data_IF_440702271701
#
_entry.id   IF_440702271701
#
_cell.length_a   1.000
_cell.length_b   1.000
_cell.length_c   1.000
_cell.angle_alpha   90.00
_cell.angle_beta   90.00
_cell.angle_gamma   90.00
#
_symmetry.space_group_name_H-M   'P 1'
#
loop_
_entity.id
_entity.type
_entity.pdbx_description
1 polymer ?
#
# COMPACT_ATOMS: atom_id res chain seq x y z
N UNK A 1 58.75 67.85 2.65
CA UNK A 1 57.19 68.60 2.96
C UNK A 1 56.37 67.44 3.31
N UNK A 2 56.21 67.04 4.54
CA UNK A 2 54.72 65.63 4.80
C UNK A 2 53.52 66.33 4.63
N UNK A 3 52.64 65.50 4.10
CA UNK A 3 51.52 66.20 3.84
C UNK A 3 50.55 65.47 4.89
N UNK A 4 50.42 65.83 6.53
CA UNK A 4 49.63 64.84 7.25
C UNK A 4 48.18 65.04 6.88
N UNK A 5 47.46 64.68 6.04
CA UNK A 5 45.95 64.15 5.92
C UNK A 5 45.63 64.28 7.38
N UNK A 6 44.43 64.94 8.13
CA UNK A 6 43.47 64.48 9.07
C UNK A 6 42.30 64.07 8.40
N UNK A 7 42.24 62.40 8.77
CA UNK A 7 41.07 61.53 8.69
C UNK A 7 40.07 62.35 10.11
N UNK A 8 38.84 62.84 10.11
CA UNK A 8 37.98 63.37 10.77
C UNK A 8 37.64 61.98 11.22
N UNK A 9 37.60 61.72 13.10
CA UNK A 9 37.06 60.64 13.78
C UNK A 9 35.50 60.22 12.88
N UNK A 10 35.01 59.33 12.75
CA UNK A 10 33.62 58.60 12.24
C UNK A 10 33.49 58.46 13.88
N UNK A 11 33.10 59.36 14.64
CA UNK A 11 32.30 59.14 15.89
C UNK A 11 31.26 58.73 15.22
N UNK A 12 30.21 57.64 15.04
CA UNK A 12 29.05 57.39 15.19
C UNK A 12 28.19 57.61 16.29
N UNK A 13 27.94 59.02 16.98
CA UNK A 13 26.82 58.79 17.99
C UNK A 13 25.69 57.90 17.60
N UNK A 14 25.49 56.84 18.44
CA UNK A 14 23.88 56.03 18.03
C UNK A 14 23.51 57.57 19.07
N UNK A 15 22.89 58.55 18.62
CA UNK A 15 22.17 59.43 19.15
C UNK A 15 21.63 59.37 20.31
N UNK A 16 21.73 59.30 21.28
CA UNK A 16 21.30 58.60 22.74
C UNK A 16 20.01 59.80 22.99
N UNK A 17 20.25 60.92 22.24
CA UNK A 17 18.97 62.13 22.62
C UNK A 17 17.63 61.45 21.67
N UNK A 18 18.41 60.78 20.32
CA UNK A 18 16.96 60.46 18.90
C UNK A 18 16.46 59.32 19.67
N UNK A 19 17.37 58.02 20.97
CA UNK A 19 16.88 56.99 21.43
C UNK A 19 16.22 57.84 22.74
N UNK A 20 16.51 58.51 22.82
CA UNK A 20 15.54 58.76 24.70
C UNK A 20 14.20 59.93 23.96
N UNK A 21 14.30 60.52 22.65
CA UNK A 21 13.04 60.66 22.11
C UNK A 21 12.15 60.15 21.89
N UNK A 22 12.60 58.78 20.94
CA UNK A 22 11.82 57.95 21.24
C UNK A 22 11.35 57.30 21.86
N UNK A 23 11.55 56.74 22.85
CA UNK A 23 11.22 56.25 24.46
C UNK A 23 10.65 57.11 25.20
N UNK A 24 10.61 58.81 25.39
CA UNK A 24 10.16 59.43 25.71
C UNK A 24 8.69 59.64 24.98
N UNK A 25 8.56 59.30 23.90
CA UNK A 25 7.03 59.38 22.92
C UNK A 25 6.74 58.03 22.84
N UNK A 26 7.18 57.02 23.02
CA UNK A 26 6.60 56.17 23.54
C UNK A 26 6.38 55.43 24.91
N UNK A 27 6.55 56.36 25.63
CA UNK A 27 5.99 56.45 27.34
C UNK A 27 4.58 57.29 27.61
N UNK A 28 4.72 58.30 26.86
CA UNK A 28 4.20 58.91 26.56
C UNK A 28 2.50 58.53 26.01
N UNK A 29 2.54 57.75 24.75
CA UNK A 29 2.08 57.30 24.00
C UNK A 29 1.58 56.21 25.36
N UNK A 30 2.53 55.46 25.85
CA UNK A 30 1.82 54.33 26.59
C UNK A 30 1.08 54.89 28.10
N UNK A 31 1.42 55.65 29.17
CA UNK A 31 0.24 56.70 29.63
C UNK A 31 -0.63 57.16 29.08
N UNK A 32 -0.84 57.87 28.13
CA UNK A 32 -2.17 58.51 27.47
C UNK A 32 -3.12 57.07 27.12
N UNK A 33 -2.58 56.04 26.77
CA UNK A 33 -3.21 55.30 25.97
C UNK A 33 -3.39 53.51 26.82
N UNK A 34 -2.87 53.95 28.07
CA UNK A 34 -3.12 52.61 29.10
C UNK A 34 -3.88 51.81 29.32
N UNK A 35 -4.92 52.81 29.24
CA UNK A 35 -6.56 51.76 29.17
C UNK A 35 -6.36 50.49 27.87
N UNK A 36 -6.11 51.02 26.67
CA UNK A 36 -6.30 50.50 25.54
C UNK A 36 -4.90 49.59 25.70
N UNK A 37 -3.94 50.01 25.91
CA UNK A 37 -2.53 48.86 26.02
C UNK A 37 -2.96 47.95 26.96
N UNK A 38 -3.41 48.02 28.00
CA UNK A 38 -3.96 46.94 29.02
C UNK A 38 -4.67 45.74 28.88
N UNK A 39 -5.65 46.34 28.16
CA UNK A 39 -7.32 46.01 27.44
C UNK A 39 -6.56 44.88 26.22
N UNK A 40 -5.22 45.12 25.67
CA UNK A 40 -4.76 44.58 24.42
C UNK A 40 -4.13 43.25 24.90
N UNK A 41 -3.21 43.85 25.73
CA UNK A 41 -2.67 42.76 27.11
C UNK A 41 -3.21 41.74 27.44
N UNK A 42 -4.58 42.36 27.83
CA UNK A 42 -5.45 41.45 28.44
C UNK A 42 -5.74 39.77 27.76
N UNK A 43 -6.08 40.61 26.24
CA UNK A 43 -6.78 40.27 25.14
C UNK A 43 -5.74 39.05 24.87
N UNK A 44 -4.44 39.71 24.52
CA UNK A 44 -3.46 38.53 24.27
C UNK A 44 -3.10 37.17 25.31
N UNK A 45 -3.02 37.92 26.38
CA UNK A 45 -3.12 36.87 27.73
C UNK A 45 -4.72 35.59 27.44
N UNK A 46 -5.55 36.43 27.09
CA UNK A 46 -6.63 35.33 27.37
C UNK A 46 -7.07 34.70 25.78
N UNK A 47 -6.02 34.70 25.00
CA UNK A 47 -5.53 33.83 23.54
C UNK A 47 -4.57 33.10 23.58
N UNK A 48 -3.42 33.50 24.79
CA UNK A 48 -2.68 32.63 25.24
C UNK A 48 -3.06 30.96 26.22
N UNK A 49 -3.88 31.87 27.44
CA UNK A 49 -4.23 30.60 27.67
C UNK A 49 -5.19 29.67 26.79
N UNK A 50 -6.46 30.12 25.61
CA UNK A 50 -7.26 29.60 25.24
C UNK A 50 -5.84 28.76 24.44
N UNK A 51 -5.34 28.62 23.53
CA UNK A 51 -3.92 28.18 23.03
C UNK A 51 -3.19 27.18 24.00
N UNK A 52 -3.24 27.78 24.87
CA UNK A 52 -2.42 26.55 25.66
C UNK A 52 -3.34 25.66 26.16
N UNK A 53 -4.56 25.84 26.82
CA UNK A 53 -5.48 24.98 26.61
C UNK A 53 -6.17 24.09 25.50
N UNK A 54 -5.53 24.35 24.60
CA UNK A 54 -6.57 23.70 23.30
C UNK A 54 -5.07 22.75 23.20
N UNK A 55 -3.98 22.99 23.76
CA UNK A 55 -2.74 22.32 23.02
C UNK A 55 -2.81 21.57 24.35
N UNK A 56 -2.67 21.85 25.69
CA UNK A 56 -2.80 21.01 26.74
C UNK A 56 -4.19 19.41 26.29
N UNK A 57 -5.23 20.18 26.38
CA UNK A 57 -6.04 19.13 25.86
C UNK A 57 -5.75 17.91 24.53
N UNK A 58 -5.04 18.60 23.41
CA UNK A 58 -4.69 17.93 22.65
C UNK A 58 -3.97 16.89 22.80
N UNK A 59 -3.07 17.61 23.68
CA UNK A 59 -1.78 16.18 23.97
C UNK A 59 -2.63 15.25 24.88
N UNK A 60 -2.97 15.51 25.53
CA UNK A 60 -3.91 14.34 26.76
C UNK A 60 -4.79 13.94 26.09
N UNK A 61 -5.86 14.37 24.50
CA UNK A 61 -6.47 13.28 24.14
C UNK A 61 -5.82 12.27 23.21
N UNK A 62 -3.94 12.68 22.46
CA UNK A 62 -3.47 11.83 22.23
C UNK A 62 -2.48 11.01 22.96
N UNK A 63 -1.94 11.21 24.32
CA UNK A 63 -1.92 10.23 24.89
C UNK A 63 -2.55 9.32 25.02
N UNK A 64 -4.34 9.35 25.70
CA UNK A 64 -5.18 8.42 25.49
C UNK A 64 -5.68 7.48 24.50
N UNK A 65 -5.60 8.72 23.40
CA UNK A 65 -5.74 7.59 21.87
C UNK A 65 -4.43 6.80 21.94
N UNK A 66 -2.97 7.11 22.25
CA UNK A 66 -2.00 6.12 22.04
C UNK A 66 -2.09 4.63 23.00
N UNK A 67 -2.46 4.74 24.31
CA UNK A 67 -2.36 3.83 24.83
C UNK A 67 -3.36 3.03 25.07
N UNK A 68 -4.55 3.31 24.27
CA UNK A 68 -6.10 2.26 23.84
C UNK A 68 -6.02 1.74 22.43
N UNK A 69 -4.57 2.18 21.60
CA UNK A 69 -4.53 1.71 20.26
C UNK A 69 -3.30 0.57 20.14
N UNK A 70 -2.53 1.25 21.54
CA UNK A 70 -1.53 -0.42 21.85
C UNK A 70 -2.20 -0.94 22.73
N UNK A 71 -2.83 -0.87 23.54
CA UNK A 71 -3.68 -2.13 24.02
C UNK A 71 -4.90 -3.16 22.72
N UNK A 72 -5.59 -2.36 22.38
CA UNK A 72 -5.80 -2.91 20.99
C UNK A 72 -5.31 -3.37 20.24
N UNK A 73 -3.81 -2.84 19.79
CA UNK A 73 -2.80 -3.71 19.32
C UNK A 73 -2.30 -4.80 19.82
N UNK A 74 -2.20 -5.10 20.96
CA UNK A 74 -1.43 -6.12 22.00
C UNK A 74 -2.89 -6.97 21.96
N UNK A 75 -3.71 -6.71 21.96
CA UNK A 75 -5.31 -7.64 21.91
C UNK A 75 -5.12 -8.57 20.03
N UNK A 76 -5.18 -7.13 19.43
CA UNK A 76 -5.21 -7.63 18.10
C UNK A 76 -3.87 -8.70 17.67
N UNK A 77 -2.61 -8.79 17.61
CA UNK A 77 -1.66 -9.26 17.86
C UNK A 77 -1.14 -10.35 18.34
N UNK A 78 -1.70 -10.74 20.12
CA UNK A 78 -1.27 -11.62 20.57
C UNK A 78 -2.65 -12.56 21.12
N UNK A 79 -2.94 -13.03 19.80
CA UNK A 79 -4.14 -13.95 19.76
C UNK A 79 -4.23 -15.32 19.70
N UNK A 80 -4.03 -16.29 20.72
CA UNK A 80 -3.69 -17.42 21.10
C UNK A 80 -4.06 -18.36 19.35
N UNK A 81 -3.11 -19.19 18.68
CA UNK A 81 -3.32 -20.22 17.72
C UNK A 81 -3.83 -21.08 17.87
N UNK A 82 -4.00 -22.12 19.26
CA UNK A 82 -3.96 -23.14 19.89
C UNK A 82 -5.62 -22.92 20.60
N UNK A 83 -5.95 -21.56 21.10
CA UNK A 83 -7.56 -21.51 21.58
C UNK A 83 -8.18 -20.90 20.88
N UNK A 84 -9.10 -21.54 19.94
CA UNK A 84 -9.96 -19.81 19.40
C UNK A 84 -11.04 -19.41 19.86
N UNK A 85 -11.62 -19.76 21.17
CA UNK A 85 -12.42 -19.06 21.88
C UNK A 85 -11.75 -18.09 22.58
N UNK A 86 -10.44 -18.30 22.84
CA UNK A 86 -9.65 -16.80 23.39
C UNK A 86 -9.19 -15.94 22.35
N UNK A 87 -8.95 -16.53 21.07
CA UNK A 87 -8.67 -16.01 19.69
C UNK A 87 -9.89 -14.95 19.48
N UNK A 88 -11.26 -15.58 19.58
CA UNK A 88 -11.95 -14.77 19.17
C UNK A 88 -12.37 -13.26 20.18
N UNK A 89 -11.92 -13.62 21.61
CA UNK A 89 -12.47 -12.59 22.30
C UNK A 89 -11.15 -11.88 22.05
N UNK A 90 -10.32 -11.99 22.59
CA UNK A 90 -8.85 -11.04 22.22
C UNK A 90 -9.39 -10.01 20.47
N UNK A 91 -9.52 -10.75 20.00
CA UNK A 91 -10.38 -9.89 18.29
C UNK A 91 -11.41 -9.49 19.03
N UNK A 92 -12.53 -9.37 19.60
CA UNK A 92 -13.39 -8.36 20.03
C UNK A 92 -13.44 -7.39 20.96
N UNK A 93 -12.18 -8.06 21.80
CA UNK A 93 -11.42 -6.59 22.61
C UNK A 93 -10.87 -5.58 22.04
N UNK A 94 -9.94 -6.21 20.86
CA UNK A 94 -9.36 -5.27 19.63
C UNK A 94 -10.15 -4.53 19.51
N UNK A 95 -11.53 -4.57 18.48
CA UNK A 95 -12.19 -4.18 17.84
C UNK A 95 -13.01 -3.09 18.92
N UNK A 96 -13.16 -3.61 20.03
CA UNK A 96 -13.98 -2.26 20.44
C UNK A 96 -13.06 -1.52 21.35
N UNK A 97 -11.79 -1.53 21.42
CA UNK A 97 -10.81 -0.44 21.87
C UNK A 97 -10.21 0.29 20.67
N UNK A 98 -10.11 -0.69 19.55
CA UNK A 98 -10.02 0.71 18.02
C UNK A 98 -11.06 1.68 17.94
N UNK A 99 -12.14 0.81 18.36
CA UNK A 99 -13.54 1.58 17.99
C UNK A 99 -13.79 3.00 19.03
N UNK A 100 -13.00 3.02 20.37
CA UNK A 100 -12.91 3.94 20.64
C UNK A 100 -12.10 4.79 20.90
N UNK A 101 -10.67 4.46 20.36
CA UNK A 101 -9.62 5.01 19.97
C UNK A 101 -10.64 6.11 18.25
N UNK A 102 -11.46 6.11 17.68
CA UNK A 102 -11.50 6.21 16.53
C UNK A 102 -12.93 7.11 16.73
N UNK A 103 -13.80 6.67 17.75
CA UNK A 103 -14.88 7.88 17.94
C UNK A 103 -14.75 8.70 19.03
N UNK A 104 -13.93 8.35 20.10
CA UNK A 104 -13.40 9.60 20.73
C UNK A 104 -12.72 10.66 20.36
N UNK A 105 -11.55 10.00 19.74
CA UNK A 105 -9.99 11.07 19.12
C UNK A 105 -10.09 10.43 17.88
N UNK A 106 -10.82 11.07 17.45
CA UNK A 106 -10.66 11.10 15.29
C UNK A 106 -9.71 12.11 15.01
N UNK A 107 -9.11 13.31 15.45
CA UNK A 107 -8.06 13.62 15.26
C UNK A 107 -7.27 13.48 15.78
N UNK A 108 -6.86 12.51 16.59
CA UNK A 108 -5.41 11.95 17.18
C UNK A 108 -4.82 11.62 16.20
N UNK A 109 -3.23 11.21 16.24
CA UNK A 109 -2.41 10.89 15.05
C UNK A 109 -2.55 9.32 15.09
N UNK A 110 -2.91 8.47 15.97
CA UNK A 110 -3.24 7.35 16.31
C UNK A 110 -4.58 7.28 15.98
N UNK A 111 -5.51 7.77 15.25
CA UNK A 111 -6.70 7.23 14.89
C UNK A 111 -6.63 7.16 13.31
N UNK A 112 -6.38 7.40 12.54
CA UNK A 112 -5.84 6.55 11.03
C UNK A 112 -5.40 5.67 11.07
N UNK A 113 -4.78 4.68 11.69
CA UNK A 113 -3.82 3.52 11.90
C UNK A 113 -5.02 2.86 12.60
N UNK A 114 -5.30 3.03 13.93
CA UNK A 114 -6.67 2.42 14.81
C UNK A 114 -7.76 2.29 13.62
N UNK A 115 -7.86 2.97 12.83
CA UNK A 115 -9.50 2.99 11.87
C UNK A 115 -8.58 2.24 11.06
N UNK A 116 -7.72 1.88 10.57
CA UNK A 116 -7.16 0.53 9.27
C UNK A 116 -7.10 -0.70 10.32
N UNK A 117 -6.62 -0.34 11.05
CA UNK A 117 -6.94 -1.88 12.10
C UNK A 117 -8.28 -2.05 12.50
N UNK A 118 -9.42 -1.23 12.93
CA UNK A 118 -10.35 -1.61 13.02
C UNK A 118 -11.14 -2.44 11.91
N UNK A 119 -10.75 -1.66 10.70
CA UNK A 119 -11.33 -2.70 9.52
C UNK A 119 -10.67 -3.74 9.37
N UNK A 120 -9.31 -4.11 9.56
CA UNK A 120 -8.96 -5.52 9.32
C UNK A 120 -9.44 -6.61 10.44
N UNK A 121 -9.50 -6.15 11.64
CA UNK A 121 -9.82 -6.89 12.87
C UNK A 121 -11.58 -6.87 12.49
N UNK A 122 -12.45 -6.05 12.02
CA UNK A 122 -13.53 -6.63 11.68
C UNK A 122 -13.40 -7.69 10.82
N UNK A 123 -13.06 -7.58 9.58
CA UNK A 123 -12.89 -8.67 8.37
C UNK A 123 -12.52 -10.01 8.77
N UNK A 124 -11.04 -9.80 9.89
CA UNK A 124 -10.96 -11.01 10.48
C UNK A 124 -12.09 -11.63 11.12
N UNK A 125 -12.81 -11.17 12.02
CA UNK A 125 -13.84 -11.03 12.36
C UNK A 125 -14.91 -12.40 11.63
N UNK A 126 -15.06 -11.73 10.74
CA UNK A 126 -15.86 -12.35 9.36
C UNK A 126 -16.98 -11.64 9.37
N UNK A 127 -16.88 -10.14 9.58
CA UNK A 127 -17.79 -9.48 9.79
C UNK A 127 -17.65 -7.96 7.97
N UNK A 128 -17.42 -9.02 7.48
CA UNK A 128 -16.78 -8.03 5.62
C UNK A 128 -17.48 -6.90 5.44
N UNK A 129 -18.63 -6.33 6.01
CA UNK A 129 -19.69 -5.73 5.64
C UNK A 129 -19.11 -4.63 6.39
N UNK A 130 -18.68 -4.79 7.79
CA UNK A 130 -18.23 -3.76 8.58
C UNK A 130 -17.21 -2.85 8.34
N UNK A 131 -16.51 -4.26 7.70
CA UNK A 131 -14.89 -3.49 7.84
C UNK A 131 -14.87 -2.83 6.53
N UNK A 132 -15.77 -3.32 5.42
CA UNK A 132 -16.03 -2.27 4.33
C UNK A 132 -16.21 -1.06 4.30
N UNK A 133 -17.12 -0.35 5.33
CA UNK A 133 -17.67 0.76 5.86
C UNK A 133 -16.76 1.44 6.58
N UNK A 134 -15.88 0.54 7.29
CA UNK A 134 -14.60 1.21 8.27
C UNK A 134 -13.38 1.89 7.12
N UNK A 135 -13.69 0.58 5.86
CA UNK A 135 -12.20 1.66 5.04
C UNK A 135 -12.66 2.57 4.12
N UNK A 136 -14.39 2.64 4.14
CA UNK A 136 -14.88 3.93 3.41
C UNK A 136 -14.65 5.05 4.31
N UNK A 137 -15.14 5.20 5.82
CA UNK A 137 -14.85 6.11 6.46
C UNK A 137 -13.04 6.29 6.72
N UNK A 138 -12.33 5.16 6.56
CA UNK A 138 -10.83 6.37 6.93
C UNK A 138 -10.49 6.86 5.41
N UNK A 139 -11.24 6.17 4.20
CA UNK A 139 -11.42 7.50 3.03
C UNK A 139 -12.20 9.06 3.10
N UNK A 140 -12.76 8.69 4.00
CA UNK A 140 -13.47 9.98 3.76
C UNK A 140 -12.98 10.89 4.66
N UNK A 141 -12.58 10.75 6.39
CA UNK A 141 -11.81 11.44 7.07
C UNK A 141 -10.52 11.33 6.86
N UNK A 142 -9.15 10.25 6.43
CA UNK A 142 -8.28 10.03 6.73
C UNK A 142 -7.67 10.22 5.10
N UNK A 143 -8.46 10.58 4.13
CA UNK A 143 -7.84 10.38 2.64
C UNK A 143 -6.34 11.10 2.11
N UNK A 144 -6.28 12.26 2.74
CA UNK A 144 -5.01 12.82 2.79
C UNK A 144 -3.73 11.98 3.31
N UNK A 145 -3.58 10.68 4.10
CA UNK A 145 -2.76 9.87 4.36
C UNK A 145 -2.59 9.24 3.84
N UNK A 146 -1.92 9.81 2.48
CA UNK A 146 -1.07 8.92 1.71
C UNK A 146 -0.36 7.28 1.59
N UNK A 147 0.16 7.70 3.07
CA UNK A 147 1.13 6.35 3.26
C UNK A 147 0.58 5.26 3.62
N UNK A 148 -0.96 5.32 4.10
CA UNK A 148 -1.61 4.06 4.65
C UNK A 148 -2.70 3.93 3.53
N UNK A 149 -3.75 5.49 2.66
CA UNK A 149 -4.40 5.06 1.66
C UNK A 149 -4.18 4.22 0.52
N UNK A 150 -3.20 3.57 0.27
CA UNK A 150 -3.16 2.13 -0.53
C UNK A 150 -3.37 1.58 0.14
N UNK A 151 -2.96 0.72 1.07
CA UNK A 151 -3.04 -0.37 2.06
C UNK A 151 -4.49 0.05 2.64
N UNK A 152 -4.75 0.50 3.22
CA UNK A 152 -6.58 0.43 3.06
C UNK A 152 -7.45 0.13 2.02
N UNK A 153 -6.74 0.64 0.81
CA UNK A 153 -7.78 0.69 -0.46
C UNK A 153 -7.44 -1.25 -0.70
N UNK A 154 -6.71 -1.40 -0.54
CA UNK A 154 -6.06 -2.57 -0.75
C UNK A 154 -6.55 -3.90 -0.06
N UNK A 155 -7.08 -3.81 1.36
CA UNK A 155 -7.55 -4.03 2.11
C UNK A 155 -9.32 -4.18 1.87
N UNK A 156 -9.64 -2.76 1.38
CA UNK A 156 -11.12 -2.81 0.95
C UNK A 156 -11.71 -3.73 -0.37
N UNK A 157 -10.41 -3.61 -1.08
CA UNK A 157 -10.34 -4.11 -2.90
C UNK A 157 -10.83 -5.91 -2.60
N UNK A 158 -9.97 -6.35 -0.92
CA UNK A 158 -9.63 -7.66 -0.92
C UNK A 158 -11.03 -8.01 -0.14
N UNK A 159 -11.68 -7.19 0.80
CA UNK A 159 -12.74 -7.45 1.03
C UNK A 159 -14.07 -7.23 0.65
N UNK A 160 -13.96 -6.88 -0.64
CA UNK A 160 -14.92 -6.76 -1.86
C UNK A 160 -15.13 -7.86 -2.43
N UNK A 161 -13.76 -8.69 -3.30
CA UNK A 161 -13.77 -9.66 -3.52
C UNK A 161 -14.07 -11.03 -2.28
N UNK A 162 -13.82 -10.92 -1.05
CA UNK A 162 -14.36 -11.89 -0.21
C UNK A 162 -15.96 -11.82 -0.23
N UNK A 163 -16.26 -10.74 -0.31
CA UNK A 163 -17.82 -10.95 -0.41
C UNK A 163 -18.49 -10.93 -2.16
N UNK A 164 -17.74 -11.45 -3.11
CA UNK A 164 -17.86 -11.40 -4.01
C UNK A 164 -18.61 -10.43 -4.95
N UNK A 165 -18.22 -8.92 -4.98
CA UNK A 165 -18.11 -7.98 -5.03
C UNK A 165 -16.90 -7.93 -6.15
N UNK A 166 -16.72 -8.06 -7.35
CA UNK A 166 -15.38 -7.86 -8.23
C UNK A 166 -15.37 -6.94 -8.93
N UNK A 167 -16.40 -5.75 -8.90
CA UNK A 167 -16.71 -4.86 -9.83
C UNK A 167 -16.02 -3.96 -8.67
N UNK A 168 -16.54 -3.71 -7.93
CA UNK A 168 -15.90 -2.78 -6.52
C UNK A 168 -14.28 -2.95 -5.93
N UNK A 169 -14.29 -4.11 -5.98
CA UNK A 169 -12.86 -4.89 -5.97
C UNK A 169 -11.91 -4.40 -6.92
N UNK A 170 -12.18 -4.08 -8.37
CA UNK A 170 -11.19 -4.14 -8.79
C UNK A 170 -10.91 -2.48 -8.96
N UNK A 171 -12.29 -1.70 -9.08
CA UNK A 171 -12.73 0.22 -8.81
C UNK A 171 -11.08 0.45 -7.59
N UNK A 172 -11.34 -0.46 -6.45
CA UNK A 172 -10.67 -0.18 -5.39
C UNK A 172 -8.67 -0.41 -5.62
N UNK A 173 -9.19 -1.41 -6.15
CA UNK A 173 -7.17 -1.94 -6.87
C UNK A 173 -6.98 -0.69 -7.82
N UNK A 174 -7.62 -0.40 -8.71
CA UNK A 174 -7.05 0.83 -9.71
C UNK A 174 -7.17 1.80 -8.83
N UNK A 175 -7.68 2.60 -7.91
CA UNK A 175 -7.98 3.46 -7.46
C UNK A 175 -5.86 3.73 -6.61
N UNK A 176 -5.68 2.73 -6.57
CA UNK A 176 -4.13 2.58 -6.16
C UNK A 176 -3.03 2.92 -6.71
N UNK A 177 -3.36 2.86 -8.22
CA UNK A 177 -2.17 2.99 -9.39
C UNK A 177 -2.17 4.86 -9.11
N UNK A 178 -3.21 5.73 -8.91
CA UNK A 178 -3.22 6.90 -9.56
C UNK A 178 -2.73 7.30 -7.66
N UNK A 179 -2.51 7.13 -6.50
CA UNK A 179 -1.61 7.50 -6.02
C UNK A 179 -0.52 7.53 -5.48
N UNK A 180 -0.35 9.14 -5.25
CA UNK A 180 1.05 9.35 -5.37
C UNK A 180 2.18 8.46 -4.42
N UNK A 181 3.35 7.69 -5.00
CA UNK A 181 4.46 7.13 -3.95
C UNK A 181 3.71 5.91 -3.07
N UNK A 182 2.59 5.49 -3.74
CA UNK A 182 2.00 4.00 -2.96
C UNK A 182 3.19 3.08 -3.59
N UNK A 183 3.54 2.16 -2.36
CA UNK A 183 4.51 1.17 -2.12
C UNK A 183 3.66 -0.16 -2.93
N UNK A 184 2.56 -0.83 -3.16
CA UNK A 184 2.27 -1.43 -3.25
C UNK A 184 1.54 -1.94 -5.05
N UNK A 185 2.00 -0.96 -5.77
CA UNK A 185 1.67 -0.58 -7.22
C UNK A 185 1.69 -2.25 -8.26
N UNK A 186 2.83 -2.57 -7.69
CA UNK A 186 3.18 -3.57 -8.62
C UNK A 186 2.17 -5.01 -8.08
N UNK A 187 2.14 -5.33 -6.83
CA UNK A 187 1.09 -5.92 -6.27
C UNK A 187 -0.34 -5.78 -6.83
N UNK A 188 -1.02 -4.66 -6.98
CA UNK A 188 -1.62 -4.25 -7.38
C UNK A 188 -1.99 -4.50 -8.86
N UNK A 189 -1.40 -3.94 -9.70
CA UNK A 189 -1.30 -4.20 -11.10
C UNK A 189 -1.19 -6.03 -11.34
N UNK A 190 -0.60 -6.92 -10.78
CA UNK A 190 -0.66 -8.53 -10.45
C UNK A 190 -2.11 -9.58 -10.08
N UNK A 191 -2.86 -8.05 -9.45
CA UNK A 191 -4.17 -8.50 -8.59
C UNK A 191 -5.13 -8.22 -9.71
N UNK A 192 -5.11 -7.32 -10.35
CA UNK A 192 -5.82 -6.87 -11.14
C UNK A 192 -5.80 -7.78 -12.58
N UNK A 193 -4.58 -8.27 -12.93
CA UNK A 193 -4.10 -8.95 -13.92
C UNK A 193 -5.24 -10.65 -13.94
N UNK A 194 -4.72 -11.08 -12.45
CA UNK A 194 -5.82 -11.88 -12.31
C UNK A 194 -7.44 -12.16 -11.77
N UNK A 195 -7.79 -11.04 -11.93
CA UNK A 195 -9.27 -10.68 -11.86
C UNK A 195 -9.88 -10.76 -12.89
N UNK A 196 -9.21 -9.80 -13.93
CA UNK A 196 -9.36 -10.09 -15.02
C UNK A 196 -9.46 -11.52 -16.13
N UNK A 197 -8.09 -12.37 -15.94
CA UNK A 197 -8.06 -13.87 -16.00
C UNK A 197 -9.10 -14.59 -15.41
N UNK A 198 -9.47 -14.31 -14.83
CA UNK A 198 -10.34 -15.36 -14.12
C UNK A 198 -11.74 -15.04 -14.70
N UNK A 199 -12.22 -13.90 -15.63
CA UNK A 199 -13.23 -13.27 -15.89
C UNK A 199 -13.49 -13.33 -17.64
N UNK A 200 -12.19 -14.08 -18.05
CA UNK A 200 -12.15 -14.53 -19.22
C UNK A 200 -11.48 -13.06 -20.31
N UNK A 201 -11.00 -12.04 -19.57
CA UNK A 201 -10.40 -10.55 -20.03
C UNK A 201 -9.23 -11.12 -20.93
N UNK A 202 -8.65 -11.45 -21.39
CA UNK A 202 -7.08 -11.94 -21.26
C UNK A 202 -6.34 -10.75 -21.67
N UNK A 203 -6.70 -9.69 -22.70
CA UNK A 203 -6.39 -8.41 -23.41
C UNK A 203 -5.90 -8.17 -22.08
N UNK A 204 -6.57 -7.48 -21.15
CA UNK A 204 -6.80 -6.76 -19.79
C UNK A 204 -5.50 -7.60 -19.49
N UNK A 205 -5.66 -8.52 -19.01
CA UNK A 205 -4.67 -9.36 -18.03
C UNK A 205 -3.40 -9.14 -18.96
N UNK A 206 -3.30 -9.92 -19.83
CA UNK A 206 -1.80 -9.33 -20.28
C UNK A 206 -1.66 -7.60 -20.54
N UNK A 207 -2.09 -6.45 -20.36
CA UNK A 207 -1.67 -5.54 -20.77
C UNK A 207 -1.59 -4.69 -18.50
N UNK A 208 -2.01 -5.45 -17.99
CA UNK A 208 -1.30 -5.24 -16.13
C UNK A 208 -0.13 -6.06 -16.02
N UNK A 209 -0.25 -7.56 -16.76
CA UNK A 209 0.85 -8.26 -16.59
C UNK A 209 2.21 -7.49 -16.95
N UNK A 210 2.08 -7.04 -18.24
CA UNK A 210 2.73 -6.50 -19.08
C UNK A 210 3.58 -4.99 -18.38
N UNK A 211 2.54 -4.13 -18.13
CA UNK A 211 2.99 -3.02 -17.49
C UNK A 211 3.92 -3.06 -15.69
N UNK A 212 3.38 -4.20 -15.14
CA UNK A 212 4.23 -5.06 -14.32
C UNK A 212 5.76 -5.47 -14.70
N UNK A 213 6.10 -6.25 -15.45
CA UNK A 213 7.18 -6.20 -15.67
C UNK A 213 7.89 -5.12 -16.47
N UNK A 214 7.30 -4.16 -16.94
CA UNK A 214 7.86 -3.44 -17.71
C UNK A 214 8.34 -2.35 -16.72
N UNK A 215 7.35 -1.51 -15.42
CA UNK A 215 7.77 -1.06 -14.22
C UNK A 215 8.58 -1.31 -13.43
N UNK A 216 8.00 -2.55 -12.90
CA UNK A 216 8.22 -3.10 -11.54
C UNK A 216 9.49 -4.42 -12.17
N UNK A 217 10.87 -4.18 -12.92
CA UNK A 217 11.37 -5.90 -13.10
C UNK A 217 11.88 -6.61 -11.49
N UNK A 218 12.01 -5.98 -10.42
CA UNK A 218 12.75 -6.28 -9.55
C UNK A 218 11.52 -6.62 -8.42
N UNK A 219 9.83 -6.50 -8.85
CA UNK A 219 8.87 -6.81 -7.96
C UNK A 219 9.12 -8.65 -7.89
N UNK A 220 8.34 -9.30 -6.76
CA UNK A 220 8.14 -10.56 -6.63
C UNK A 220 7.27 -11.09 -7.33
N UNK A 221 6.30 -10.47 -7.93
CA UNK A 221 4.99 -10.98 -9.04
C UNK A 221 6.08 -10.75 -10.39
N UNK A 222 7.20 -10.23 -10.76
CA UNK A 222 7.41 -10.21 -11.92
C UNK A 222 7.94 -11.73 -12.65
N UNK A 223 8.13 -12.55 -12.05
CA UNK A 223 8.82 -14.06 -12.60
C UNK A 223 7.05 -14.73 -12.99
N UNK A 224 6.32 -14.54 -12.11
CA UNK A 224 4.92 -14.88 -12.08
C UNK A 224 4.25 -14.48 -13.37
N UNK A 225 4.26 -13.41 -13.33
CA UNK A 225 3.86 -12.26 -14.49
C UNK A 225 4.34 -12.81 -15.50
N UNK A 226 5.59 -12.84 -15.89
CA UNK A 226 5.88 -13.47 -17.37
C UNK A 226 5.52 -14.76 -17.73
N UNK A 227 5.24 -15.91 -17.26
CA UNK A 227 4.58 -17.20 -16.76
C UNK A 227 3.01 -16.90 -17.29
N UNK A 228 2.72 -16.76 -16.67
CA UNK A 228 1.17 -15.91 -17.08
C UNK A 228 1.13 -15.01 -18.24
N UNK A 229 2.03 -14.40 -18.88
CA UNK A 229 1.98 -13.83 -20.02
C UNK A 229 1.79 -14.81 -21.01
N UNK A 230 2.78 -15.68 -21.34
CA UNK A 230 3.20 -16.42 -22.07
C UNK A 230 1.90 -17.96 -22.45
N UNK A 231 1.40 -18.42 -20.87
CA UNK A 231 0.25 -18.96 -21.17
C UNK A 231 -0.63 -17.92 -21.80
N UNK A 232 -1.28 -17.40 -21.66
CA UNK A 232 -1.91 -16.89 -22.17
C UNK A 232 -2.04 -15.89 -23.44
N UNK A 233 -0.65 -15.46 -24.32
CA UNK A 233 -0.41 -15.80 -25.40
C UNK A 233 -0.83 -17.13 -26.61
N UNK A 234 -0.10 -18.26 -25.77
CA UNK A 234 -0.73 -19.58 -26.43
C UNK A 234 -2.15 -19.73 -26.39
N UNK A 235 -2.66 -19.55 -25.48
CA UNK A 235 -4.04 -19.87 -25.65
C UNK A 235 -5.02 -18.83 -26.62
N UNK A 236 -4.60 -18.02 -26.95
CA UNK A 236 -4.74 -16.52 -27.85
C UNK A 236 -4.20 -17.28 -29.51
N UNK A 237 -3.29 -17.92 -29.55
CA UNK A 237 -2.74 -18.37 -30.96
C UNK A 237 -4.34 -19.77 -31.19
N UNK A 238 -5.12 -19.24 -31.52
CA UNK A 238 -5.71 -21.25 -31.98
C UNK A 238 -4.80 -21.75 -32.33
N UNK A 239 -4.74 -23.01 -31.74
CA UNK A 239 -4.42 -24.32 -32.42
C UNK A 239 -4.07 -24.66 -34.00
N UNK A 240 -2.96 -23.89 -34.00
CA UNK A 240 -3.17 -24.88 -35.81
C UNK A 240 -2.69 -26.09 -35.58
N UNK A 241 -2.60 -26.76 -36.16
CA UNK A 241 -2.67 -28.04 -36.04
C UNK A 241 -1.65 -28.19 -36.59
N UNK A 242 -0.51 -28.66 -35.96
CA UNK A 242 0.46 -28.86 -35.84
C UNK A 242 0.09 -30.29 -36.80
N UNK A 243 0.90 -30.20 -38.36
CA UNK A 243 1.18 -30.98 -39.42
C UNK A 243 0.82 -32.39 -38.61
N UNK A 244 -0.54 -33.21 -39.38
CA UNK A 244 -0.33 -34.63 -38.70
C UNK A 244 1.03 -35.33 -38.76
N UNK A 245 1.37 -36.18 -38.47
CA UNK A 245 2.93 -36.68 -38.77
C UNK A 245 3.08 -37.20 -40.01
N UNK A 246 4.05 -36.45 -41.31
CA UNK A 246 4.17 -37.14 -42.11
C UNK A 246 4.22 -38.95 -42.12
N UNK A 247 3.15 -39.46 -42.53
CA UNK A 247 3.10 -41.29 -42.49
C UNK A 247 4.34 -41.55 -43.62
N UNK A 248 4.96 -42.20 -43.77
CA UNK A 248 5.58 -42.94 -44.22
C UNK A 248 5.06 -43.38 -45.45
N UNK A 249 5.60 -43.08 -46.70
CA UNK A 249 5.22 -43.85 -48.02
C UNK A 249 6.05 -43.08 -49.46
N UNK A 250 7.57 -43.97 -49.64
CA UNK A 250 7.57 -43.86 -50.60
C UNK A 250 8.62 -44.94 -50.67
N UNK A 251 8.53 -46.22 -50.98
CA UNK A 251 8.96 -47.50 -51.00
C UNK A 251 8.80 -47.66 -52.85
N UNK A 252 10.09 -47.84 -53.24
CA UNK A 252 9.95 -47.73 -54.55
C UNK A 252 9.81 -49.36 -55.03
N UNK A 253 8.53 -49.87 -56.03
CA UNK A 253 8.31 -51.44 -56.54
C UNK A 253 9.64 -51.70 -57.00
N UNK A 254 9.40 -53.23 -57.25
CA UNK A 254 10.56 -54.21 -57.41
C UNK A 254 10.87 -54.34 -58.55
N UNK A 255 12.56 -54.64 -58.99
CA UNK A 255 12.76 -55.27 -60.20
C UNK A 255 12.80 -56.99 -60.50
N UNK A 256 12.44 -57.63 -61.49
CA UNK A 256 12.82 -59.23 -61.64
C UNK A 256 14.18 -59.27 -61.77
N UNK A 257 14.36 -60.37 -61.14
CA UNK A 257 15.45 -61.71 -60.72
C UNK A 257 16.56 -61.61 -61.96
N UNK A 258 17.71 -62.20 -61.80
CA UNK A 258 18.88 -63.07 -62.47
C UNK A 258 19.19 -64.15 -61.14
N UNK A 259 20.07 -65.10 -61.29
CA UNK A 259 20.14 -66.47 -60.07
C UNK A 259 21.44 -66.31 -59.52
N UNK A 260 21.63 -67.18 -58.88
CA UNK A 260 22.52 -68.26 -58.23
C UNK A 260 24.08 -67.55 -57.42
N UNK A 261 24.26 -68.09 -56.13
CA UNK A 261 25.23 -69.05 -56.06
C UNK A 261 24.72 -69.47 -54.54
N UNK A 262 25.01 -71.10 -54.11
CA UNK A 262 24.86 -71.58 -53.11
C UNK A 262 25.85 -71.13 -52.26
N UNK A 263 25.81 -71.67 -51.01
CA UNK A 263 26.44 -72.45 -49.89
C UNK A 263 25.75 -72.44 -48.77
N UNK A 264 25.28 -73.55 -48.05
CA UNK A 264 25.69 -74.89 -47.24
C UNK A 264 25.83 -74.55 -45.24
N UNK A 265 25.05 -75.11 -44.57
CA UNK A 265 25.30 -75.21 -43.50
C UNK A 265 24.25 -75.12 -42.29
N UNK A 266 23.20 -75.89 -42.45
CA UNK A 266 23.53 -76.77 -41.16
C UNK A 266 23.37 -75.72 -39.58
N UNK A 267 22.37 -76.30 -39.07
CA UNK A 267 21.95 -77.33 -37.97
C UNK A 267 21.37 -76.40 -37.04
N UNK A 268 20.14 -77.80 -37.06
CA UNK A 268 18.75 -77.31 -35.91
C UNK A 268 18.69 -76.53 -34.81
N UNK A 269 17.57 -76.59 -34.42
CA UNK A 269 16.50 -76.71 -33.66
C UNK A 269 16.54 -76.76 -32.20
N UNK A 270 15.67 -76.74 -31.41
CA UNK A 270 15.11 -75.45 -30.39
C UNK A 270 15.22 -76.10 -28.76
N UNK A 271 15.09 -75.43 -27.73
CA UNK A 271 14.27 -75.71 -26.09
C UNK A 271 14.88 -74.55 -25.50
N UNK A 272 13.69 -73.98 -25.13
CA UNK A 272 12.88 -74.12 -23.82
C UNK A 272 13.80 -74.61 -22.58
N UNK A 273 12.95 -73.40 -21.99
CA UNK A 273 12.98 -73.63 -20.00
C UNK A 273 13.33 -71.88 -19.65
N UNK A 274 12.58 -71.49 -18.66
CA UNK A 274 11.22 -71.40 -17.93
C UNK A 274 11.85 -71.39 -16.36
N UNK A 275 11.98 -70.48 -15.57
CA UNK A 275 12.27 -70.41 -13.98
C UNK A 275 13.41 -69.92 -13.69
N UNK A 276 14.08 -69.38 -12.67
CA UNK A 276 13.14 -69.01 -11.59
C UNK A 276 13.12 -67.44 -11.18
#
# INVERSE_FOLDING_TARGET
MSYRIRVPEKVDPLDEAHLLTGVDRFLHVLQEQRRAVLAGLGVVLVAGAVVAGVMWYDYQSTLKARELDQEATLHYLNRPADDPKKSQEQLSQAITLYKQVVDQYPRSPAAPLALFHLGNAQVLANEVDAGIETYKRFMLLYGSNTSLLGLVQQRLAYAYLAKGDRDQAVKAFTGILDIPGALNKDHVLFELAKIEESQSRPEGALAHYQDLMKNYPNSPFTSEAAVRVKVLEVKKAPETPAAAPASAASAPAPQPEQPAKASSGKSTAPASKKKQ
#
